data_IF_971574804539
#
_entry.id   IF_971574804539
#
_cell.length_a   1.000
_cell.length_b   1.000
_cell.length_c   1.000
_cell.angle_alpha   90.00
_cell.angle_beta   90.00
_cell.angle_gamma   90.00
#
_symmetry.space_group_name_H-M   'P 1'
#
loop_
_entity.id
_entity.type
_entity.pdbx_description
1 polymer ?
#
# COMPACT_ATOMS: atom_id res chain seq x y z
N UNK A 1 -5.08 29.02 14.24
CA UNK A 1 -4.53 30.35 14.10
C UNK A 1 -2.59 29.65 14.26
N UNK A 2 -2.30 29.60 13.18
CA UNK A 2 -0.62 29.71 13.49
C UNK A 2 0.16 30.93 13.50
N UNK A 3 1.55 30.98 14.41
CA UNK A 3 2.15 32.15 14.44
C UNK A 3 2.61 32.11 12.74
N UNK A 4 1.96 33.68 12.15
CA UNK A 4 2.42 34.44 11.37
C UNK A 4 4.18 34.17 10.79
N UNK A 5 5.13 34.70 12.34
CA UNK A 5 6.10 34.58 12.41
C UNK A 5 7.20 33.71 12.67
N UNK A 6 6.72 32.61 12.64
CA UNK A 6 7.18 30.98 13.03
C UNK A 6 8.29 30.89 11.72
N UNK A 7 9.31 30.92 12.16
CA UNK A 7 10.70 30.19 11.18
C UNK A 7 10.60 28.89 11.20
N UNK A 8 10.98 28.47 9.92
CA UNK A 8 11.10 26.81 10.00
C UNK A 8 12.23 26.61 10.11
N UNK A 9 12.96 25.67 11.49
CA UNK A 9 13.92 25.21 11.79
C UNK A 9 14.10 23.70 10.54
N UNK A 10 14.91 24.33 9.29
CA UNK A 10 15.40 22.72 8.55
C UNK A 10 15.79 21.79 9.18
N UNK A 11 15.82 20.40 9.25
CA UNK A 11 16.76 18.84 9.99
C UNK A 11 18.18 19.56 9.52
N UNK A 12 19.16 19.60 10.06
CA UNK A 12 20.64 19.74 10.03
C UNK A 12 21.04 18.60 8.89
N UNK A 13 20.26 17.24 9.01
CA UNK A 13 21.02 16.60 8.09
C UNK A 13 19.55 15.47 8.13
N UNK A 14 19.35 15.31 6.68
CA UNK A 14 17.93 14.79 6.06
C UNK A 14 17.85 13.13 6.48
N UNK A 15 19.24 12.59 7.10
CA UNK A 15 19.32 11.45 7.28
C UNK A 15 18.86 11.29 9.30
N UNK A 16 18.94 12.35 9.73
CA UNK A 16 18.10 12.31 11.03
C UNK A 16 16.85 11.67 10.99
N UNK A 17 16.83 10.78 12.24
CA UNK A 17 15.45 10.18 12.31
C UNK A 17 14.16 11.22 12.87
N UNK A 18 12.88 11.03 12.21
CA UNK A 18 12.15 12.02 12.39
C UNK A 18 10.64 10.92 12.97
N UNK A 19 10.90 9.49 12.94
CA UNK A 19 10.10 8.99 13.99
C UNK A 19 10.28 7.56 13.99
N UNK A 20 9.06 6.35 14.52
CA UNK A 20 9.39 5.42 14.66
C UNK A 20 7.99 4.41 14.56
N UNK A 21 8.14 3.45 13.67
CA UNK A 21 6.69 2.83 14.02
C UNK A 21 7.12 1.18 13.57
N UNK A 22 6.30 0.66 14.71
CA UNK A 22 6.58 -0.54 14.98
C UNK A 22 5.96 -1.66 14.38
N UNK A 23 6.78 -2.49 13.84
CA UNK A 23 5.63 -3.81 13.36
C UNK A 23 5.31 -4.86 14.02
N UNK A 24 4.03 -5.76 13.18
CA UNK A 24 3.41 -5.97 14.29
C UNK A 24 3.94 -7.46 14.35
N UNK A 25 5.36 -7.64 13.88
CA UNK A 25 6.42 -9.03 14.32
C UNK A 25 5.50 -10.27 13.97
N UNK A 26 5.47 -10.86 12.79
CA UNK A 26 4.84 -12.09 12.05
C UNK A 26 5.66 -13.01 12.45
N UNK A 27 6.98 -12.56 12.70
CA UNK A 27 8.12 -13.83 13.15
C UNK A 27 9.00 -14.09 14.47
N UNK A 28 8.31 -13.16 15.69
CA UNK A 28 8.76 -12.50 17.11
C UNK A 28 8.88 -11.70 17.77
N UNK A 29 9.44 -10.88 18.29
CA UNK A 29 9.41 -9.39 18.52
C UNK A 29 8.81 -8.44 18.07
N UNK A 30 8.12 -7.75 18.19
CA UNK A 30 7.72 -6.17 17.01
C UNK A 30 9.09 -5.62 17.21
N UNK A 31 9.59 -4.88 16.00
CA UNK A 31 10.82 -4.29 15.44
C UNK A 31 10.33 -2.58 15.34
N UNK A 32 11.16 -2.28 15.87
CA UNK A 32 10.84 -0.45 15.47
C UNK A 32 11.34 -0.02 14.96
N UNK A 33 10.69 1.11 13.66
CA UNK A 33 11.02 1.14 11.80
C UNK A 33 11.36 2.58 12.19
N UNK A 34 12.89 2.82 12.43
CA UNK A 34 13.13 4.05 12.15
C UNK A 34 13.46 4.61 10.77
N UNK A 35 12.44 5.61 10.82
CA UNK A 35 12.34 6.77 9.42
C UNK A 35 13.25 8.02 9.73
N UNK A 36 13.89 8.49 8.41
CA UNK A 36 14.32 9.43 8.62
C UNK A 36 13.72 10.59 7.62
N UNK A 37 14.09 11.74 7.84
CA UNK A 37 13.45 13.01 7.22
C UNK A 37 13.32 12.94 5.65
N UNK A 38 14.49 12.48 4.64
CA UNK A 38 14.10 12.47 3.58
C UNK A 38 13.67 11.42 3.03
N UNK A 39 13.28 10.36 3.71
CA UNK A 39 12.15 9.20 3.30
C UNK A 39 10.98 9.80 3.20
N UNK A 40 10.85 10.57 4.39
CA UNK A 40 9.40 11.09 4.51
C UNK A 40 8.99 12.25 3.84
N UNK A 41 10.05 12.99 3.55
CA UNK A 41 9.77 13.75 2.13
C UNK A 41 9.67 13.43 0.93
N UNK A 42 10.35 12.53 0.38
CA UNK A 42 10.17 11.64 -0.99
C UNK A 42 9.07 11.07 -1.02
N UNK A 43 8.67 10.33 0.17
CA UNK A 43 7.38 9.56 -0.02
C UNK A 43 6.33 10.27 0.08
N UNK A 44 6.17 11.36 0.92
CA UNK A 44 4.39 12.59 0.91
C UNK A 44 5.07 12.86 -0.61
N UNK A 45 5.70 13.58 -1.15
CA UNK A 45 5.62 14.23 -2.43
C UNK A 45 5.78 12.93 -3.42
N UNK A 46 6.25 11.74 -3.44
CA UNK A 46 5.56 11.30 -4.61
C UNK A 46 4.23 10.14 -4.22
N UNK A 47 3.65 10.39 -2.89
CA UNK A 47 2.23 9.94 -3.41
C UNK A 47 1.38 11.02 -3.87
N UNK A 48 1.66 11.91 -3.96
CA UNK A 48 0.58 13.27 -4.31
C UNK A 48 0.69 12.90 -6.28
N UNK A 49 2.32 12.74 -6.69
CA UNK A 49 2.12 12.71 -7.83
C UNK A 49 1.91 11.07 -8.29
N UNK A 50 1.57 10.18 -7.71
CA UNK A 50 2.18 8.54 -7.75
C UNK A 50 0.18 8.38 -8.21
N UNK A 51 -0.61 9.11 -7.24
CA UNK A 51 -2.24 9.43 -7.09
C UNK A 51 -2.96 10.12 -7.79
N UNK A 52 -2.36 11.25 -9.00
CA UNK A 52 -2.58 12.38 -9.28
C UNK A 52 -3.33 13.19 -8.53
N UNK A 53 -2.91 13.34 -7.43
CA UNK A 53 -3.84 14.16 -5.99
C UNK A 53 -3.94 15.50 -6.30
N UNK A 54 -4.77 16.18 -6.45
CA UNK A 54 -4.99 17.79 -6.73
C UNK A 54 -5.16 18.47 -5.67
N UNK A 55 -4.85 19.70 -5.84
CA UNK A 55 -4.58 20.76 -4.92
C UNK A 55 -6.10 20.85 -4.27
N UNK A 56 -5.80 21.11 -2.90
CA UNK A 56 -7.06 21.65 -2.02
C UNK A 56 -8.18 20.27 -1.76
N UNK A 57 -7.42 19.42 -2.12
CA UNK A 57 -8.52 17.90 -1.91
C UNK A 57 -8.83 17.98 -0.58
N UNK A 58 -10.24 17.48 -0.17
CA UNK A 58 -10.72 16.43 0.87
C UNK A 58 -10.40 15.30 1.05
N UNK A 59 -9.80 15.05 1.96
CA UNK A 59 -9.39 13.86 2.58
C UNK A 59 -9.69 13.21 3.84
N UNK A 60 -10.03 11.65 3.84
CA UNK A 60 -10.98 10.91 5.16
C UNK A 60 -9.96 10.09 5.58
N UNK A 61 -9.05 10.35 7.13
CA UNK A 61 -8.31 9.72 7.44
C UNK A 61 -9.02 8.66 8.32
N UNK A 62 -8.64 7.43 6.77
CA UNK A 62 -9.28 6.30 7.63
C UNK A 62 -8.05 4.89 8.13
N UNK A 63 -7.29 5.30 7.86
CA UNK A 63 -5.85 4.34 8.05
C UNK A 63 -5.85 5.00 9.43
N UNK A 64 -4.97 4.38 10.48
CA UNK A 64 -4.67 4.68 11.82
C UNK A 64 -3.30 5.60 11.75
N UNK A 65 -3.10 6.76 12.17
CA UNK A 65 -1.98 7.43 11.75
C UNK A 65 -0.62 7.31 12.61
N UNK A 66 -0.42 6.16 13.31
CA UNK A 66 0.11 5.27 13.82
C UNK A 66 0.54 4.15 12.92
N UNK A 67 0.04 3.73 11.78
CA UNK A 67 0.09 2.64 11.20
C UNK A 67 1.22 3.90 9.87
N UNK A 68 2.28 2.86 10.03
CA UNK A 68 3.29 3.84 8.83
C UNK A 68 3.01 5.36 8.70
N UNK A 69 3.03 6.14 10.17
CA UNK A 69 2.47 7.11 10.15
C UNK A 69 1.40 7.75 9.37
N UNK A 70 0.50 6.81 9.33
CA UNK A 70 -0.58 7.16 8.23
C UNK A 70 -0.40 7.05 6.73
N UNK A 71 0.42 6.37 6.48
CA UNK A 71 0.45 6.54 4.94
C UNK A 71 0.91 7.10 4.64
N UNK A 72 1.82 8.30 5.55
CA UNK A 72 2.59 9.57 5.11
C UNK A 72 1.27 10.68 4.79
N UNK A 73 -0.10 10.56 4.86
CA UNK A 73 -0.97 11.35 4.09
C UNK A 73 -1.03 12.76 5.23
N UNK A 74 -0.57 12.50 6.63
CA UNK A 74 -0.24 13.72 7.31
C UNK A 74 0.51 14.90 7.28
N UNK A 75 1.45 14.49 5.95
CA UNK A 75 2.48 15.15 5.62
C UNK A 75 1.67 16.23 4.41
N UNK A 76 1.45 14.72 3.32
CA UNK A 76 1.16 14.81 1.91
C UNK A 76 -0.37 15.88 1.48
N UNK A 77 -1.42 15.59 2.67
CA UNK A 77 -2.00 16.59 2.50
C UNK A 77 -1.87 18.27 2.37
N UNK A 78 -1.60 18.77 4.21
CA UNK A 78 -0.92 19.92 3.96
C UNK A 78 -0.81 20.69 2.83
N UNK A 79 0.58 19.93 2.38
CA UNK A 79 1.18 20.41 1.40
C UNK A 79 0.72 20.57 -0.15
N UNK A 80 -0.39 19.40 -0.30
CA UNK A 80 -1.62 20.30 -1.07
C UNK A 80 -2.73 20.85 -0.95
N UNK A 81 -2.37 21.90 0.63
CA UNK A 81 -3.50 22.89 0.41
C UNK A 81 -4.89 22.21 1.04
N UNK A 82 -4.71 20.84 1.50
CA UNK A 82 -5.68 19.90 1.28
C UNK A 82 -6.31 19.85 3.17
N UNK A 83 -7.51 19.46 2.92
CA UNK A 83 -8.20 19.50 4.13
C UNK A 83 -8.18 17.94 5.10
N UNK A 84 -8.10 17.40 6.02
CA UNK A 84 -7.95 16.38 6.41
C UNK A 84 -9.02 16.06 7.93
N UNK A 85 -9.53 15.43 7.40
CA UNK A 85 -11.31 14.49 7.76
C UNK A 85 -10.76 13.59 9.08
N UNK A 86 -10.83 13.95 9.98
CA UNK A 86 -10.30 12.73 10.74
C UNK A 86 -11.68 11.45 11.76
N UNK A 87 -11.63 10.29 11.11
CA UNK A 87 -12.40 9.22 11.52
C UNK A 87 -11.55 9.05 12.42
N UNK A 88 -12.57 8.69 13.84
CA UNK A 88 -12.28 7.95 15.34
C UNK A 88 -12.25 6.76 15.31
N UNK A 89 -13.08 5.99 14.72
CA UNK A 89 -13.36 4.53 14.43
C UNK A 89 -14.43 4.48 13.19
N UNK A 90 -13.96 2.97 12.64
CA UNK A 90 -14.36 2.79 11.30
C UNK A 90 -15.68 2.51 11.58
N UNK A 91 -16.69 3.44 11.35
CA UNK A 91 -18.26 3.26 11.04
C UNK A 91 -18.44 3.59 9.71
N UNK A 92 -19.00 2.25 8.96
CA UNK A 92 -19.28 2.66 7.61
C UNK A 92 -20.52 3.67 7.16
N UNK A 93 -22.15 3.69 8.01
CA UNK A 93 -22.69 5.06 7.84
C UNK A 93 -21.77 6.37 8.03
N UNK A 94 -21.05 6.57 8.83
CA UNK A 94 -20.16 7.60 9.05
C UNK A 94 -19.17 8.10 7.85
N UNK A 95 -18.87 7.00 7.42
CA UNK A 95 -17.50 7.35 6.08
C UNK A 95 -18.47 7.55 5.27
N UNK A 96 -19.72 7.43 4.88
CA UNK A 96 -20.73 7.69 3.96
C UNK A 96 -21.03 9.37 4.24
N UNK A 97 -22.02 9.36 5.34
CA UNK A 97 -22.18 10.76 5.63
C UNK A 97 -21.10 11.94 5.82
N UNK A 98 -19.64 11.92 5.89
CA UNK A 98 -18.52 12.27 6.08
C UNK A 98 -17.87 12.40 4.59
N UNK A 99 -17.90 11.76 3.74
CA UNK A 99 -18.05 12.10 2.18
C UNK A 99 -19.05 12.69 1.76
N UNK A 100 -20.46 13.24 1.72
CA UNK A 100 -21.35 13.94 1.48
C UNK A 100 -21.18 15.47 2.02
N UNK A 101 -20.94 14.82 3.62
CA UNK A 101 -20.76 16.51 3.99
C UNK A 101 -19.71 17.48 4.16
N UNK A 102 -18.12 16.35 3.63
CA UNK A 102 -16.97 17.31 3.55
C UNK A 102 -16.55 17.29 2.07
N UNK A 103 -17.73 16.51 1.21
CA UNK A 103 -16.96 16.67 -0.17
C UNK A 103 -15.64 15.69 -0.62
N UNK A 104 -15.78 14.37 0.46
CA UNK A 104 -14.48 13.74 0.35
C UNK A 104 -14.26 13.35 -1.26
N UNK A 105 -12.86 13.56 -1.30
CA UNK A 105 -12.65 12.67 -2.91
C UNK A 105 -11.33 11.80 -2.63
N UNK A 106 -10.52 11.60 -1.57
CA UNK A 106 -9.70 10.53 -1.77
C UNK A 106 -9.70 9.98 -0.13
N UNK A 107 -9.59 8.50 0.24
CA UNK A 107 -9.01 8.22 1.36
C UNK A 107 -8.38 6.89 1.06
N UNK A 108 -7.51 6.45 2.26
CA UNK A 108 -6.92 4.75 2.39
C UNK A 108 -7.43 4.01 3.08
N UNK A 109 -7.40 2.23 2.50
CA UNK A 109 -8.02 2.14 3.60
C UNK A 109 -7.43 0.70 3.00
N UNK A 110 -7.23 -0.06 4.46
CA UNK A 110 -6.86 -1.69 4.33
C UNK A 110 -8.28 -2.52 3.99
N UNK A 111 -7.71 -4.06 3.12
CA UNK A 111 -8.97 -4.41 2.52
C UNK A 111 -10.23 -4.73 2.88
N UNK A 112 -9.79 -5.05 4.69
CA UNK A 112 -11.37 -5.21 5.51
C UNK A 112 -12.08 -4.00 5.45
N UNK A 113 -11.78 -2.87 5.25
CA UNK A 113 -11.96 -1.70 5.18
C UNK A 113 -13.33 -1.98 4.02
N UNK A 114 -12.38 -2.22 2.70
CA UNK A 114 -13.31 -2.50 1.12
C UNK A 114 -14.30 -3.35 1.40
N UNK A 115 -14.25 -4.71 1.98
CA UNK A 115 -14.99 -5.47 2.47
C UNK A 115 -16.01 -5.02 3.17
N UNK A 116 -16.30 -4.16 4.32
CA UNK A 116 -17.25 -3.30 5.59
C UNK A 116 -18.09 -2.59 4.53
N UNK A 117 -17.65 -1.74 3.61
CA UNK A 117 -17.97 -0.59 2.75
C UNK A 117 -18.83 -1.57 1.64
N UNK A 118 -18.67 -2.68 0.73
CA UNK A 118 -19.44 -3.42 -0.16
C UNK A 118 -20.06 -4.49 0.85
N UNK A 119 -20.13 -4.89 1.93
CA UNK A 119 -21.06 -5.50 2.77
C UNK A 119 -21.91 -4.94 3.74
N UNK A 120 -22.00 -3.38 3.48
CA UNK A 120 -22.80 -2.64 4.19
C UNK A 120 -24.74 -2.51 3.15
N UNK A 121 -25.15 -2.40 4.53
CA UNK A 121 -27.04 -2.27 3.78
C UNK A 121 -27.18 -1.13 3.17
N UNK A 122 -28.32 -1.28 2.83
CA UNK A 122 -28.91 0.10 1.76
C UNK A 122 -28.77 1.17 2.48
N UNK A 123 -29.09 1.22 3.91
CA UNK A 123 -29.62 2.14 4.85
C UNK A 123 -28.33 2.92 5.36
N UNK A 124 -27.37 1.99 5.29
CA UNK A 124 -25.76 2.58 5.72
C UNK A 124 -24.91 3.31 4.43
N UNK A 125 -25.71 2.86 3.27
CA UNK A 125 -25.15 3.36 2.07
C UNK A 125 -26.07 4.80 1.52
N UNK A 126 -24.72 5.53 1.05
CA UNK A 126 -25.62 7.00 0.40
C UNK A 126 -25.01 7.06 -1.12
N UNK A 127 -25.78 7.20 -1.98
CA UNK A 127 -24.86 7.38 -3.29
C UNK A 127 -24.06 8.45 -3.55
N UNK A 128 -22.90 7.83 -3.95
CA UNK A 128 -22.27 8.94 -4.43
C UNK A 128 -22.13 10.01 -4.97
N UNK A 129 -22.26 11.45 -5.06
CA UNK A 129 -22.34 12.62 -5.73
C UNK A 129 -21.36 12.59 -7.09
N UNK A 130 -20.36 12.54 -6.77
CA UNK A 130 -18.55 12.04 -7.78
C UNK A 130 -18.13 10.96 -7.13
N UNK A 131 -17.23 10.83 -7.90
CA UNK A 131 -16.41 9.65 -7.93
C UNK A 131 -14.74 9.54 -6.85
N UNK A 132 -14.76 8.67 -5.47
CA UNK A 132 -14.28 8.51 -4.77
C UNK A 132 -12.90 7.72 -5.15
N UNK A 133 -12.02 8.28 -4.64
CA UNK A 133 -10.58 7.65 -5.03
C UNK A 133 -9.56 6.80 -3.62
N UNK A 134 -9.80 5.38 -3.79
CA UNK A 134 -9.56 4.56 -2.90
C UNK A 134 -8.17 3.85 -2.97
N UNK A 135 -7.07 4.05 -1.95
CA UNK A 135 -5.90 3.47 -1.72
C UNK A 135 -6.10 2.14 -1.12
N UNK A 136 -5.83 1.33 -1.93
CA UNK A 136 -5.95 -0.17 -0.70
C UNK A 136 -4.75 -1.11 -0.32
N UNK A 137 -4.18 -1.04 0.80
CA UNK A 137 -2.74 -1.60 1.06
C UNK A 137 -2.70 -2.72 2.25
N UNK A 138 -1.46 -3.55 2.43
CA UNK A 138 -1.43 -4.28 3.30
C UNK A 138 -1.85 -5.82 3.35
N UNK A 139 -2.84 -6.38 2.76
CA UNK A 139 -3.35 -7.53 2.13
C UNK A 139 -3.47 -7.52 0.67
N UNK A 140 -3.54 -8.23 -0.53
CA UNK A 140 -3.93 -8.35 -1.53
C UNK A 140 -5.60 -8.66 -1.37
N UNK A 141 -6.21 -7.73 -1.71
CA UNK A 141 -7.69 -7.92 -1.92
C UNK A 141 -8.22 -9.27 -2.36
N UNK A 142 -9.38 -9.85 -2.40
CA UNK A 142 -10.10 -10.24 -3.23
C UNK A 142 -10.65 -9.61 -4.87
N UNK A 143 -9.87 -10.44 -5.93
CA UNK A 143 -10.73 -9.28 -6.95
C UNK A 143 -12.04 -8.77 -7.60
N UNK A 144 -12.65 -9.91 -6.67
CA UNK A 144 -14.21 -9.30 -6.83
C UNK A 144 -14.61 -7.88 -6.01
N UNK A 145 -13.50 -7.87 -4.98
CA UNK A 145 -13.67 -6.28 -4.21
C UNK A 145 -13.72 -4.85 -5.36
N UNK A 146 -12.90 -5.07 -5.90
CA UNK A 146 -12.75 -3.76 -6.86
C UNK A 146 -13.77 -3.67 -7.64
N UNK A 147 -14.64 -4.71 -7.95
CA UNK A 147 -15.90 -4.60 -9.00
C UNK A 147 -17.12 -3.61 -8.09
N UNK A 148 -16.92 -4.33 -7.20
CA UNK A 148 -18.34 -4.28 -5.58
C UNK A 148 -17.68 -2.53 -5.56
N UNK A 149 -16.71 -1.90 -5.39
CA UNK A 149 -16.08 -0.73 -4.70
C UNK A 149 -16.97 0.50 -6.10
N UNK A 150 -16.46 -0.20 -7.40
CA UNK A 150 -16.65 0.75 -8.37
C UNK A 150 -18.13 0.44 -8.69
N UNK A 151 -18.54 -0.50 -8.31
CA UNK A 151 -20.33 -0.36 -8.68
C UNK A 151 -21.35 0.65 -7.53
N UNK A 152 -20.40 0.84 -6.45
CA UNK A 152 -20.44 1.58 -5.36
C UNK A 152 -20.17 3.09 -5.67
N UNK A 153 -19.78 3.50 -6.38
CA UNK A 153 -19.00 4.74 -6.68
C UNK A 153 -17.51 5.14 -6.42
N UNK A 154 -16.65 4.19 -6.27
CA UNK A 154 -15.45 4.31 -5.74
C UNK A 154 -14.11 3.80 -6.89
N UNK A 155 -13.36 4.43 -7.47
CA UNK A 155 -12.35 4.00 -7.56
C UNK A 155 -11.28 3.67 -7.16
N UNK A 156 -10.07 2.39 -7.22
CA UNK A 156 -9.72 1.97 -6.18
C UNK A 156 -8.62 1.38 -7.12
N UNK A 157 -7.30 2.13 -6.36
CA UNK A 157 -6.25 1.50 -6.11
C UNK A 157 -5.58 0.99 -5.42
N UNK A 158 -4.58 -0.71 -5.69
CA UNK A 158 -3.76 -1.25 -5.11
C UNK A 158 -2.58 -0.88 -5.22
N UNK A 159 -2.00 -0.57 -3.74
CA UNK A 159 -0.40 -0.68 -3.90
C UNK A 159 -0.10 -1.53 -3.05
N UNK A 160 1.24 -1.65 -3.01
CA UNK A 160 2.01 -2.16 -2.21
C UNK A 160 3.09 -1.34 -1.76
N UNK A 161 3.63 -2.00 -0.52
CA UNK A 161 4.77 -1.74 0.92
C UNK A 161 4.73 -1.82 1.86
N UNK A 162 5.82 -1.37 2.69
CA UNK A 162 5.64 -2.13 4.12
C UNK A 162 6.01 -0.88 5.07
N UNK A 163 6.01 -1.49 6.05
CA UNK A 163 6.63 -0.51 7.25
C UNK A 163 8.44 0.05 7.23
N UNK A 164 8.97 -0.76 6.55
CA UNK A 164 10.63 -0.83 6.43
C UNK A 164 10.23 0.85 4.88
N UNK A 165 9.58 0.18 4.42
CA UNK A 165 9.73 1.01 2.95
C UNK A 165 8.88 2.88 3.12
N UNK A 166 8.27 3.01 4.26
CA UNK A 166 7.91 4.29 4.58
C UNK A 166 6.22 4.04 3.84
N UNK A 167 6.37 3.67 3.46
CA UNK A 167 4.69 3.32 2.61
C UNK A 167 4.83 2.99 1.66
N UNK A 168 4.44 3.39 0.58
CA UNK A 168 3.92 2.50 -0.95
C UNK A 168 5.08 2.62 -1.81
N UNK A 169 5.53 1.21 -2.08
CA UNK A 169 6.60 1.07 -3.13
C UNK A 169 6.12 0.55 -4.35
N UNK A 170 4.89 0.00 -4.93
CA UNK A 170 4.60 -0.35 -6.14
C UNK A 170 3.03 0.04 -5.86
N UNK A 171 2.68 0.21 -6.92
CA UNK A 171 1.03 0.50 -7.69
C UNK A 171 -0.01 0.60 -8.56
N UNK A 172 -0.58 -0.66 -8.92
CA UNK A 172 -0.90 -1.05 -9.87
C UNK A 172 -1.86 -0.30 -10.51
N UNK A 173 -0.61 0.93 -11.01
CA UNK A 173 -1.36 2.36 -12.74
C UNK A 173 -2.26 1.51 -13.76
N UNK A 174 -2.74 1.95 -13.56
CA UNK A 174 -4.17 1.35 -15.13
C UNK A 174 -2.98 2.42 -16.45
N UNK A 175 -3.75 1.11 -17.17
CA UNK A 175 -2.94 1.27 -18.60
C UNK A 175 -4.34 1.53 -19.62
N UNK A 176 -4.71 2.21 -20.04
CA UNK A 176 -5.78 2.34 -20.61
C UNK A 176 -5.99 1.54 -22.08
N UNK A 177 -5.18 0.97 -22.47
CA UNK A 177 -5.65 -0.13 -23.38
C UNK A 177 -6.46 -1.51 -22.56
N UNK A 178 -6.34 -1.57 -21.52
CA UNK A 178 -6.41 -2.92 -20.40
C UNK A 178 -8.53 -2.32 -20.69
N UNK A 179 -9.10 -0.95 -20.81
CA UNK A 179 -10.35 -0.76 -21.03
C UNK A 179 -11.09 -1.91 -21.94
N UNK A 180 -10.20 -2.21 -23.07
CA UNK A 180 -11.19 -3.05 -24.02
C UNK A 180 -11.18 -4.57 -23.59
N UNK A 181 -10.74 -4.86 -22.55
CA UNK A 181 -10.68 -6.23 -21.62
C UNK A 181 -11.94 -6.63 -20.91
N UNK A 182 -12.17 -7.67 -20.88
CA UNK A 182 -13.36 -7.88 -19.77
C UNK A 182 -13.45 -7.90 -18.52
N UNK A 183 -14.13 -7.70 -17.78
CA UNK A 183 -14.43 -7.76 -15.92
C UNK A 183 -13.72 -8.60 -15.60
N UNK A 184 -13.45 -9.71 -15.91
CA UNK A 184 -12.92 -10.35 -14.62
C UNK A 184 -11.25 -10.20 -15.15
N UNK A 185 -10.60 -10.44 -16.19
CA UNK A 185 -9.31 -9.58 -16.80
C UNK A 185 -8.78 -8.52 -15.70
N UNK A 186 -9.42 -7.56 -16.05
CA UNK A 186 -9.16 -6.05 -15.46
C UNK A 186 -9.43 -6.29 -13.99
N UNK A 187 -10.59 -7.52 -13.35
CA UNK A 187 -10.16 -7.38 -11.89
C UNK A 187 -8.60 -8.50 -11.44
N UNK A 188 -8.50 -9.32 -12.22
CA UNK A 188 -7.08 -9.66 -12.40
C UNK A 188 -5.95 -9.27 -12.23
N UNK A 189 -6.01 -7.71 -13.13
CA UNK A 189 -5.11 -6.81 -13.43
C UNK A 189 -4.98 -6.19 -11.96
N UNK A 190 -5.89 -5.42 -11.66
CA UNK A 190 -6.49 -4.49 -10.14
C UNK A 190 -5.53 -5.49 -9.44
N UNK A 191 -5.64 -6.81 -8.66
CA UNK A 191 -5.23 -7.28 -7.76
C UNK A 191 -3.85 -7.64 -7.46
N UNK A 192 -3.27 -7.14 -8.94
CA UNK A 192 -1.31 -7.19 -9.03
C UNK A 192 -1.18 -5.78 -8.05
N UNK A 193 -0.14 -6.16 -7.41
CA UNK A 193 1.23 -5.17 -6.94
C UNK A 193 1.54 -3.86 -8.15
N UNK A 194 1.56 -4.36 -8.85
CA UNK A 194 1.81 -3.39 -10.05
C UNK A 194 3.59 -2.89 -10.58
N UNK A 195 3.63 -1.99 -10.70
CA UNK A 195 5.05 -1.45 -10.80
C UNK A 195 5.25 -0.44 -9.87
N UNK A 196 7.32 -0.04 -9.96
CA UNK A 196 7.52 0.61 -9.29
C UNK A 196 6.81 2.04 -8.94
N UNK A 197 7.05 2.58 -7.81
CA UNK A 197 6.61 3.53 -7.82
C UNK A 197 7.45 4.96 -7.73
N UNK A 198 7.37 5.77 -8.04
CA UNK A 198 8.06 7.01 -8.77
C UNK A 198 9.06 7.26 -8.03
N UNK A 199 8.86 7.69 -6.69
CA UNK A 199 10.57 8.10 -5.57
C UNK A 199 10.89 6.74 -5.12
N UNK A 200 11.14 5.53 -5.86
CA UNK A 200 11.50 4.57 -5.56
C UNK A 200 12.78 4.35 -6.43
N UNK A 201 13.53 3.80 -5.82
CA UNK A 201 14.85 4.28 -7.00
C UNK A 201 15.29 2.58 -7.75
N UNK A 202 14.92 1.98 -6.76
CA UNK A 202 14.97 0.14 -7.68
C UNK A 202 13.67 -0.50 -6.90
N UNK A 203 12.99 -1.08 -7.90
CA UNK A 203 12.41 -2.94 -7.08
C UNK A 203 12.36 -3.78 -8.23
N UNK A 204 12.70 -4.88 -7.41
CA UNK A 204 13.10 -5.87 -8.38
C UNK A 204 12.45 -7.09 -7.54
N UNK A 205 12.15 -7.91 -8.39
CA UNK A 205 12.08 -9.79 -7.94
C UNK A 205 12.99 -10.09 -8.48
N UNK A 206 14.17 -10.64 -7.58
CA UNK A 206 15.37 -11.21 -7.75
C UNK A 206 15.00 -12.79 -7.15
N UNK A 207 15.84 -13.68 -7.79
CA UNK A 207 16.23 -15.18 -6.86
C UNK A 207 17.00 -14.62 -5.76
N UNK A 208 16.72 -15.07 -4.16
CA UNK A 208 18.06 -14.89 -3.35
C UNK A 208 19.20 -15.76 -3.24
N UNK A 209 19.33 -16.88 -4.28
CA UNK A 209 20.38 -17.52 -4.29
C UNK A 209 21.19 -17.41 -5.19
N UNK A 210 20.72 -16.74 -6.31
CA UNK A 210 21.78 -15.98 -7.51
C UNK A 210 22.32 -14.52 -7.48
N UNK A 211 21.52 -14.38 -6.76
CA UNK A 211 20.52 -12.60 -6.87
C UNK A 211 21.03 -11.89 -7.86
N UNK A 212 19.85 -12.52 -9.34
CA UNK A 212 19.57 -12.13 -10.18
C UNK A 212 18.07 -12.00 -10.50
N UNK A 213 17.76 -10.82 -11.10
CA UNK A 213 16.63 -10.87 -11.58
C UNK A 213 15.75 -12.10 -12.25
N UNK A 214 14.48 -11.94 -11.91
CA UNK A 214 13.76 -13.33 -12.09
C UNK A 214 13.44 -12.96 -13.94
N UNK A 215 13.23 -14.16 -14.65
CA UNK A 215 12.15 -13.77 -16.21
C UNK A 215 10.50 -13.02 -15.49
N UNK A 216 10.31 -12.08 -16.59
CA UNK A 216 8.95 -12.01 -16.68
C UNK A 216 8.13 -12.94 -17.30
N UNK A 217 7.55 -13.76 -17.11
CA UNK A 217 7.20 -14.69 -17.29
C UNK A 217 5.51 -15.55 -16.72
N UNK A 218 5.62 -14.68 -15.57
CA UNK A 218 4.73 -14.74 -14.79
C UNK A 218 4.84 -15.46 -13.86
N UNK A 219 5.25 -16.62 -13.58
CA UNK A 219 5.64 -18.02 -13.36
C UNK A 219 6.65 -18.32 -12.40
N UNK A 220 7.85 -17.81 -12.45
CA UNK A 220 9.24 -17.83 -12.15
C UNK A 220 9.48 -16.83 -10.65
N UNK A 221 9.49 -17.68 -9.48
CA UNK A 221 9.18 -16.81 -7.73
C UNK A 221 10.64 -16.34 -7.63
N UNK A 222 10.41 -15.18 -7.08
CA UNK A 222 11.69 -14.81 -6.42
C UNK A 222 11.06 -13.66 -5.30
N UNK A 223 12.09 -13.11 -4.48
CA UNK A 223 11.98 -12.07 -3.65
C UNK A 223 12.17 -10.81 -3.87
N UNK A 224 10.28 -10.18 -3.53
CA UNK A 224 10.85 -8.55 -3.69
C UNK A 224 12.07 -7.45 -3.14
N UNK A 225 12.82 -7.30 -3.88
CA UNK A 225 13.87 -7.03 -3.44
C UNK A 225 14.17 -5.19 -3.69
N UNK A 226 14.42 -4.13 -2.30
CA UNK A 226 14.01 -3.09 -2.89
C UNK A 226 15.60 -2.05 -2.42
N UNK A 227 15.38 -1.02 -3.46
CA UNK A 227 16.39 0.49 -3.30
C UNK A 227 15.78 1.16 -3.19
N UNK A 228 16.48 2.52 -2.44
CA UNK A 228 16.27 3.79 -2.87
C UNK A 228 15.84 4.57 -1.18
N UNK A 229 16.01 5.53 -1.07
CA UNK A 229 15.62 6.78 -0.45
C UNK A 229 14.57 6.66 0.71
N UNK A 230 13.63 5.90 0.64
CA UNK A 230 12.20 6.06 1.09
C UNK A 230 12.62 4.76 2.16
N UNK A 231 13.79 3.97 1.50
CA UNK A 231 14.06 2.60 2.85
C UNK A 231 14.46 3.34 4.35
N UNK A 232 13.90 2.45 5.04
CA UNK A 232 14.03 2.76 6.77
C UNK A 232 15.42 3.14 6.77
N UNK A 233 15.50 3.77 7.76
CA UNK A 233 17.09 4.15 8.86
C UNK A 233 17.98 2.93 8.87
N UNK A 234 17.12 1.99 10.00
CA UNK A 234 16.91 0.51 10.44
C UNK A 234 16.39 0.24 10.95
N UNK A 235 16.57 -0.88 12.13
CA UNK A 235 15.66 -0.96 12.79
C UNK A 235 16.52 -0.32 14.55
N UNK A 236 15.38 0.26 15.01
CA UNK A 236 15.55 0.53 16.88
C UNK A 236 16.62 -0.40 17.47
N UNK A 237 17.82 0.30 17.87
CA UNK A 237 18.78 -0.82 18.57
C UNK A 237 18.51 -2.26 18.37
N UNK A 238 18.31 -2.93 17.02
CA UNK A 238 18.52 -4.12 16.66
C UNK A 238 19.42 -4.13 15.18
N UNK A 239 20.89 -3.81 15.19
CA UNK A 239 21.61 -3.74 14.58
C UNK A 239 21.93 -4.85 13.46
N UNK A 240 21.68 -6.15 14.41
CA UNK A 240 21.75 -7.26 13.11
C UNK A 240 20.95 -7.42 12.55
N UNK A 241 19.36 -7.49 12.71
CA UNK A 241 18.36 -7.62 12.07
C UNK A 241 18.11 -6.58 11.21
N UNK A 242 18.96 -5.61 11.04
CA UNK A 242 19.01 -4.37 10.17
C UNK A 242 20.22 -4.73 8.95
N UNK A 243 21.41 -4.78 9.34
CA UNK A 243 22.05 -5.75 8.81
C UNK A 243 22.17 -6.71 7.75
N UNK A 244 21.06 -7.71 8.36
CA UNK A 244 20.26 -9.03 7.35
C UNK A 244 19.39 -8.62 6.67
N UNK A 245 18.32 -7.25 7.02
CA UNK A 245 17.83 -7.20 6.01
C UNK A 245 17.96 -5.96 4.92
N UNK A 246 19.34 -5.66 5.17
CA UNK A 246 19.92 -4.74 4.52
C UNK A 246 21.23 -5.32 3.48
N UNK A 247 20.94 -6.86 3.39
CA UNK A 247 22.27 -7.18 2.81
C UNK A 247 22.42 -6.99 1.24
N UNK A 248 23.38 -7.15 0.84
CA UNK A 248 23.61 -7.12 -0.91
C UNK A 248 23.53 -5.57 -1.17
N UNK A 249 23.33 -4.36 -0.41
CA UNK A 249 22.70 -3.31 -0.71
C UNK A 249 21.34 -3.42 -1.38
N UNK A 250 20.52 -4.23 -1.02
CA UNK A 250 18.76 -4.19 -1.19
C UNK A 250 18.55 -4.21 -0.01
N UNK A 251 16.92 -4.02 0.59
CA UNK A 251 16.08 -4.29 1.56
C UNK A 251 15.13 -5.54 1.27
N UNK A 252 15.82 -6.40 1.94
CA UNK A 252 14.86 -7.63 1.87
C UNK A 252 13.67 -7.83 2.44
N UNK A 253 12.56 -7.84 1.60
CA UNK A 253 11.00 -8.07 2.07
C UNK A 253 10.77 -8.71 2.59
N UNK A 254 11.38 -10.15 2.04
CA UNK A 254 10.31 -11.39 2.32
C UNK A 254 9.25 -11.62 1.63
N UNK A 255 8.92 -10.58 1.19
CA UNK A 255 7.82 -11.28 0.25
C UNK A 255 7.77 -11.95 -1.04
N UNK A 256 7.26 -12.88 -1.71
CA UNK A 256 7.46 -13.55 -2.79
C UNK A 256 7.01 -13.25 -3.82
N UNK A 257 7.09 -12.84 -4.83
CA UNK A 257 6.60 -12.60 -6.08
C UNK A 257 7.00 -13.16 -7.35
N UNK A 258 6.27 -12.36 -8.65
CA UNK A 258 6.39 -13.07 -9.90
C UNK A 258 6.35 -11.80 -10.98
N UNK A 259 7.31 -11.71 -11.78
CA UNK A 259 7.01 -10.68 -12.57
C UNK A 259 6.10 -10.87 -13.83
N UNK A 260 5.25 -10.32 -14.23
CA UNK A 260 4.64 -10.67 -15.71
C UNK A 260 4.73 -10.27 -16.84
N UNK A 261 4.34 -10.29 -18.24
CA UNK A 261 5.38 -10.09 -19.01
C UNK A 261 5.07 -8.58 -19.58
N UNK A 262 3.89 -7.63 -18.77
CA UNK A 262 3.84 -6.20 -19.35
C UNK A 262 5.19 -5.77 -17.65
N UNK A 263 5.57 -6.36 -17.08
CA UNK A 263 6.39 -6.06 -16.25
C UNK A 263 5.63 -5.72 -14.93
N UNK A 264 4.28 -5.87 -14.77
CA UNK A 264 3.86 -6.09 -13.20
C UNK A 264 3.77 -7.27 -12.21
N UNK A 265 3.99 -6.58 -10.73
CA UNK A 265 4.81 -7.77 -10.22
C UNK A 265 2.98 -7.96 -9.74
N UNK A 266 3.30 -9.41 -9.20
CA UNK A 266 2.12 -10.31 -8.57
C UNK A 266 2.76 -10.77 -7.37
N UNK A 267 2.44 -9.95 -5.74
CA UNK A 267 2.76 -11.09 -4.67
C UNK A 267 2.06 -12.57 -4.57
N UNK A 268 3.11 -13.26 -4.26
CA UNK A 268 2.29 -14.79 -4.16
C UNK A 268 2.29 -15.26 -2.88
N UNK A 269 3.35 -15.01 -1.94
CA UNK A 269 3.11 -14.93 -0.31
C UNK A 269 3.98 -14.18 0.01
N UNK A 270 3.94 -15.00 1.36
CA UNK A 270 5.35 -14.71 1.98
C UNK A 270 6.31 -15.55 2.44
N UNK A 271 7.63 -15.60 2.24
CA UNK A 271 8.71 -16.54 2.46
C UNK A 271 8.69 -17.58 3.15
N UNK A 272 7.66 -17.52 4.32
CA UNK A 272 7.75 -17.90 5.77
C UNK A 272 6.28 -18.82 5.76
N UNK A 273 5.31 -18.24 4.82
CA UNK A 273 3.82 -18.59 4.79
C UNK A 273 3.45 -19.13 3.96
N UNK A 274 4.63 -19.50 2.82
CA UNK A 274 4.26 -20.81 1.43
C UNK A 274 4.13 -21.78 2.38
N UNK A 275 2.78 -22.12 1.62
CA UNK A 275 2.66 -24.51 1.96
C UNK A 275 3.48 -24.83 0.98
N UNK A 276 4.84 -25.71 1.72
CA UNK A 276 5.30 -26.87 1.14
C UNK A 276 4.41 -28.18 0.73
N UNK A 277 3.77 -28.82 -0.60
CA UNK A 277 2.72 -30.16 -0.05
C UNK A 277 3.53 -30.61 -1.37
N UNK A 278 4.31 -32.22 -0.91
CA UNK A 278 4.84 -33.04 -2.19
C UNK A 278 6.05 -32.20 -2.69
N UNK A 279 6.49 -30.98 -2.60
CA UNK A 279 7.72 -30.50 -2.82
C UNK A 279 7.27 -28.97 -3.61
N UNK A 280 5.87 -29.19 -3.97
CA UNK A 280 5.23 -28.01 -4.53
C UNK A 280 5.12 -27.02 -3.63
N UNK A 281 5.49 -25.66 -3.83
CA UNK A 281 5.07 -24.57 -3.60
C UNK A 281 3.51 -24.24 -3.88
N UNK A 282 3.13 -24.02 -2.71
CA UNK A 282 1.46 -23.49 -2.61
C UNK A 282 1.48 -22.30 -2.01
N UNK A 283 0.88 -21.07 -2.63
CA UNK A 283 0.73 -19.88 -1.96
C UNK A 283 -0.95 -19.95 -1.44
N UNK A 284 -0.96 -19.56 0.15
CA UNK A 284 -2.36 -19.16 0.40
C UNK A 284 -3.11 -18.17 0.23
N UNK A 285 -2.31 -17.74 -0.63
CA UNK A 285 -3.09 -15.94 -1.13
C UNK A 285 -4.02 -16.69 -2.47
N UNK A 286 -3.07 -18.18 -2.99
CA UNK A 286 -4.21 -18.42 -3.90
C UNK A 286 -5.39 -19.56 -3.29
N UNK A 287 -5.15 -20.08 -2.19
CA UNK A 287 -6.07 -20.51 -1.22
C UNK A 287 -7.44 -19.40 -0.83
N UNK A 288 -7.09 -18.62 -0.39
CA UNK A 288 -7.86 -17.56 0.27
C UNK A 288 -8.63 -17.46 -0.86
N UNK A 289 -8.22 -16.81 -2.34
CA UNK A 289 -8.94 -16.14 -3.04
C UNK A 289 -9.76 -17.21 -4.10
N UNK A 290 -9.09 -18.84 -4.10
CA UNK A 290 -10.27 -19.24 -4.48
C UNK A 290 -11.25 -19.53 -3.59
N UNK A 291 -10.99 -19.65 -2.46
CA UNK A 291 -12.19 -19.49 -1.18
C UNK A 291 -13.49 -18.69 -0.80
N UNK A 292 -12.41 -17.65 -1.43
CA UNK A 292 -13.48 -16.10 -1.18
C UNK A 292 -14.22 -16.19 -2.72
N UNK A 293 -14.22 -17.10 -3.64
CA UNK A 293 -14.80 -17.15 -5.03
C UNK A 293 -16.59 -18.18 -4.23
N UNK A 294 -16.38 -18.76 -3.42
CA UNK A 294 -17.58 -19.93 -3.31
C UNK A 294 -18.96 -18.88 -2.27
N UNK A 295 -19.62 -19.15 -2.67
CA UNK A 295 -20.85 -18.43 -2.31
C UNK A 295 -21.44 -18.30 -0.75
N UNK A 296 -20.90 -19.39 0.15
CA UNK A 296 -20.76 -19.70 1.57
C UNK A 296 -19.83 -19.08 2.15
N UNK A 297 -18.52 -18.27 1.32
CA UNK A 297 -17.50 -17.71 2.11
C UNK A 297 -17.40 -16.42 2.13
N UNK A 298 -17.66 -15.94 3.72
CA UNK A 298 -17.77 -14.47 3.54
C UNK A 298 -16.51 -13.69 3.95
#
# INVERSE_FOLDING_TARGET
TGDENYVWKKPKDEWQAISLSYTSGTTGNPKGVVYHHRGSYLMSTGSAVAWNMPNRLNFLTVVPMFHCNGWGYPWTIPMLNGKTICLRAIDIKKIFELIEKHDISHFGGAPIVLNMITGASESERKKLKKKVFVLTAGAPPPSIIFKKMENLGFEVMHVYGLTETYGHILQCAWNDEWNSLDEDKKNEIKARQGVRYPNTEDTKVIDPETMKPVPKDGKTIGEIMIKGNIVMKGYFKDKEATDKAMAHGWFHSGDLAVVHPDGYIKIKDRSKDIIISGGENISSIEIENTLAKHPSVS
#
